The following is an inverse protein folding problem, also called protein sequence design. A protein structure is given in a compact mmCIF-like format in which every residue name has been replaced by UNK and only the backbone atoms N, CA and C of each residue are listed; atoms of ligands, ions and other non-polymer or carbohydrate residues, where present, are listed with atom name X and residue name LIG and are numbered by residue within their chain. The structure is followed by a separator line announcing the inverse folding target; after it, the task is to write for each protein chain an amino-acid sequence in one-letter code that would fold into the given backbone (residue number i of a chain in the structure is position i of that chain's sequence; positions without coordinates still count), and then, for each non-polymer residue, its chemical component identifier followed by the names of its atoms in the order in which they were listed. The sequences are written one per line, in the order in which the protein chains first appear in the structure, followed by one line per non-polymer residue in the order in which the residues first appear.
data_IF_273628052375
#
_entry.id   IF_273628052375
#
_cell.length_a   1.000
_cell.length_b   1.000
_cell.length_c   1.000
_cell.angle_alpha   90.00
_cell.angle_beta   90.00
_cell.angle_gamma   90.00
#
_symmetry.space_group_name_H-M   'P 1'
#
loop_
_entity.id
_entity.type
_entity.pdbx_description
1 polymer ?
#
# COMPACT_ATOMS: atom_id res chain seq x y z
N UNK A 1 5.83 39.81 -43.84
CA UNK A 1 6.87 38.57 -43.11
C UNK A 1 6.46 37.87 -41.59
N UNK A 2 5.53 38.76 -41.04
CA UNK A 2 5.39 38.53 -39.73
C UNK A 2 4.49 37.51 -39.49
N UNK A 3 3.13 37.05 -40.33
CA UNK A 3 2.45 36.16 -39.91
C UNK A 3 2.63 34.63 -39.68
N UNK A 4 4.11 34.23 -39.87
CA UNK A 4 4.15 32.99 -39.87
C UNK A 4 4.76 32.79 -38.40
N UNK A 5 5.47 33.46 -37.97
CA UNK A 5 6.65 33.73 -36.80
C UNK A 5 5.00 33.55 -35.51
N UNK A 6 4.36 34.50 -35.70
CA UNK A 6 3.36 34.38 -34.35
C UNK A 6 2.21 32.65 -34.33
N UNK A 7 2.26 32.58 -35.31
CA UNK A 7 1.27 30.61 -35.68
C UNK A 7 2.40 30.17 -35.61
N UNK A 8 3.41 29.80 -34.79
CA UNK A 8 4.91 29.07 -34.29
C UNK A 8 5.18 28.95 -32.88
N UNK A 9 4.93 30.80 -32.39
CA UNK A 9 4.65 30.47 -31.37
C UNK A 9 3.41 30.15 -30.50
N UNK A 10 2.57 30.72 -30.74
CA UNK A 10 1.12 30.13 -30.32
C UNK A 10 1.17 28.77 -30.34
N UNK A 11 1.20 27.96 -31.13
CA UNK A 11 1.59 26.04 -31.38
C UNK A 11 2.48 25.83 -30.15
N UNK A 12 3.87 26.43 -29.55
CA UNK A 12 4.31 26.20 -29.23
C UNK A 12 4.44 26.27 -27.41
N UNK A 13 3.66 27.47 -27.15
CA UNK A 13 3.06 27.92 -26.27
C UNK A 13 1.38 27.20 -25.83
N UNK A 14 0.63 26.26 -26.89
CA UNK A 14 -0.28 25.41 -26.71
C UNK A 14 0.35 24.29 -26.21
N UNK A 15 1.61 23.66 -26.67
CA UNK A 15 1.88 22.71 -27.32
C UNK A 15 2.52 21.94 -25.47
N UNK A 16 3.11 23.21 -25.21
CA UNK A 16 3.71 23.41 -23.37
C UNK A 16 2.65 23.56 -22.84
N UNK A 17 1.40 23.78 -22.86
CA UNK A 17 0.49 24.22 -21.67
C UNK A 17 -0.43 22.69 -21.72
N UNK A 18 -0.81 21.91 -22.68
CA UNK A 18 -1.48 20.93 -22.83
C UNK A 18 -0.44 20.01 -22.39
N UNK A 19 0.95 19.97 -22.36
CA UNK A 19 1.90 19.03 -21.95
C UNK A 19 2.14 18.96 -20.35
N UNK A 20 1.92 20.35 -19.67
CA UNK A 20 2.12 20.39 -18.39
C UNK A 20 0.54 19.78 -17.65
N UNK A 21 -0.44 19.92 -18.67
CA UNK A 21 -1.94 20.07 -18.18
C UNK A 21 -1.88 18.44 -18.09
N UNK A 22 -1.55 17.72 -18.87
CA UNK A 22 -1.53 15.96 -19.35
C UNK A 22 -0.44 15.63 -18.46
N UNK A 23 0.85 15.72 -18.27
CA UNK A 23 2.14 15.09 -17.30
C UNK A 23 1.24 15.70 -15.78
N UNK A 24 0.05 16.76 -15.18
CA UNK A 24 -0.02 17.21 -14.22
C UNK A 24 -1.33 16.12 -13.58
N UNK A 25 -2.11 15.73 -15.08
CA UNK A 25 -3.22 14.93 -14.71
C UNK A 25 -2.42 13.53 -14.41
N UNK A 26 -1.37 12.81 -15.38
CA UNK A 26 -1.32 11.77 -14.92
C UNK A 26 -0.32 11.43 -13.97
N UNK A 27 0.88 12.67 -13.14
CA UNK A 27 1.51 12.69 -12.25
C UNK A 27 0.36 12.35 -11.01
N UNK A 28 -0.88 12.96 -10.95
CA UNK A 28 -2.00 13.35 -9.86
C UNK A 28 -2.59 11.83 -10.21
N UNK A 29 -3.02 10.92 -10.90
CA UNK A 29 -3.66 9.88 -11.22
C UNK A 29 -2.58 8.79 -10.73
N UNK A 30 -1.22 8.97 -10.79
CA UNK A 30 -0.68 7.54 -10.44
C UNK A 30 -0.22 7.75 -9.27
N UNK A 31 0.14 9.08 -8.86
CA UNK A 31 0.28 9.10 -7.24
C UNK A 31 -0.82 8.79 -6.49
N UNK A 32 -2.23 9.51 -6.82
CA UNK A 32 -3.37 8.84 -6.13
C UNK A 32 -3.47 7.49 -5.84
N UNK A 33 -3.01 6.64 -7.15
CA UNK A 33 -3.33 5.30 -7.00
C UNK A 33 -2.58 4.13 -6.15
N UNK A 34 -0.87 5.06 -6.16
CA UNK A 34 -0.18 4.49 -5.32
C UNK A 34 -0.34 4.77 -3.48
N UNK A 35 -0.14 5.82 -3.54
CA UNK A 35 -1.54 6.52 -2.08
C UNK A 35 -2.31 5.65 -1.51
N UNK A 36 -3.44 5.22 -2.30
CA UNK A 36 -4.73 4.54 -2.11
C UNK A 36 -3.94 2.87 -1.81
N UNK A 37 -3.34 2.33 -2.26
CA UNK A 37 -2.76 1.12 -2.18
C UNK A 37 -1.58 1.14 -1.33
N UNK A 38 -1.04 2.05 -1.06
CA UNK A 38 -0.21 2.24 -0.05
C UNK A 38 -0.72 2.22 1.39
N UNK A 39 -2.11 2.35 1.39
CA UNK A 39 -2.96 3.33 2.21
C UNK A 39 -3.41 1.96 2.60
N UNK A 40 -3.80 1.52 1.57
CA UNK A 40 -5.00 0.08 2.23
C UNK A 40 -4.01 -1.20 2.56
N UNK A 41 -2.92 -1.64 2.08
CA UNK A 41 -1.78 -2.40 3.09
C UNK A 41 -1.31 -1.89 4.26
N UNK A 42 -1.07 -0.45 4.47
CA UNK A 42 -0.95 -0.21 5.65
C UNK A 42 -2.27 -0.18 7.03
N UNK A 43 -3.19 -0.09 6.63
CA UNK A 43 -4.49 -0.02 7.52
C UNK A 43 -4.71 -1.53 7.64
N UNK A 44 -4.52 -2.34 6.57
CA UNK A 44 -5.12 -3.51 6.60
C UNK A 44 -3.58 -4.26 7.72
N UNK A 45 -2.63 -4.21 7.50
CA UNK A 45 -0.93 -4.32 8.55
C UNK A 45 -1.67 -4.45 10.27
N UNK A 46 -2.01 -2.78 10.19
CA UNK A 46 -2.51 -2.09 11.34
C UNK A 46 -3.67 -2.48 12.08
N UNK A 47 -4.52 -2.94 11.58
CA UNK A 47 -5.79 -4.02 11.60
C UNK A 47 -5.33 -5.19 12.35
N UNK A 48 -4.76 -6.25 11.74
CA UNK A 48 -4.25 -7.43 12.05
C UNK A 48 -3.37 -7.00 13.48
N UNK A 49 -2.78 -6.35 13.58
CA UNK A 49 -2.03 -5.43 14.71
C UNK A 49 -2.66 -5.41 15.61
N UNK A 50 -3.58 -4.22 15.71
CA UNK A 50 -4.81 -3.70 16.20
C UNK A 50 -5.66 -5.28 17.36
N UNK A 51 -6.10 -6.14 16.48
CA UNK A 51 -6.65 -7.55 16.47
C UNK A 51 -6.01 -8.49 17.59
N UNK A 52 -4.78 -8.44 17.66
CA UNK A 52 -3.71 -9.73 18.26
C UNK A 52 -3.05 -8.75 19.63
N UNK A 53 -3.15 -7.13 19.84
CA UNK A 53 -2.73 -6.59 20.91
C UNK A 53 -4.33 -6.32 21.65
N UNK A 54 -4.97 -6.20 21.35
CA UNK A 54 -6.68 -6.57 22.02
C UNK A 54 -6.98 -7.57 22.66
N UNK A 55 -7.07 -9.09 21.51
CA UNK A 55 -7.07 -10.38 22.41
C UNK A 55 -5.74 -10.87 23.07
N UNK A 56 -4.52 -10.34 22.82
CA UNK A 56 -3.41 -11.67 23.61
C UNK A 56 -2.72 -10.62 24.38
N UNK A 57 -2.36 -8.80 24.37
CA UNK A 57 -1.45 -8.23 24.86
C UNK A 57 -0.09 -8.74 24.87
N UNK A 58 0.51 -9.44 23.70
CA UNK A 58 1.31 -10.00 22.98
C UNK A 58 2.77 -8.81 23.68
N UNK A 59 3.81 -9.52 23.92
CA UNK A 59 5.13 -8.43 24.45
C UNK A 59 5.92 -7.52 23.49
N UNK A 60 5.86 -6.05 23.32
CA UNK A 60 6.59 -5.74 22.48
C UNK A 60 7.90 -6.59 21.46
N UNK A 61 8.42 -7.56 21.95
CA UNK A 61 8.87 -7.85 20.96
C UNK A 61 8.60 -9.15 19.67
N UNK A 62 7.93 -9.27 20.49
CA UNK A 62 6.50 -10.07 19.04
C UNK A 62 6.05 -9.76 18.41
N UNK A 63 5.17 -8.40 19.15
CA UNK A 63 4.62 -7.37 17.97
C UNK A 63 5.61 -6.96 17.03
N UNK A 64 6.88 -6.16 17.17
CA UNK A 64 8.31 -6.44 16.77
C UNK A 64 8.65 -7.17 15.15
N UNK A 65 8.26 -8.48 15.83
CA UNK A 65 8.72 -9.09 14.50
C UNK A 65 7.90 -9.86 13.90
N UNK A 66 6.33 -9.56 14.35
CA UNK A 66 4.92 -9.30 13.74
C UNK A 66 5.21 -8.50 12.71
N UNK A 67 5.40 -7.43 13.15
CA UNK A 67 5.29 -6.07 12.44
C UNK A 67 6.44 -5.97 10.76
N UNK A 68 7.62 -6.44 11.17
CA UNK A 68 8.51 -6.46 10.14
C UNK A 68 7.99 -7.91 9.43
N UNK A 69 7.37 -8.92 9.71
CA UNK A 69 6.65 -9.82 8.80
C UNK A 69 5.83 -9.40 7.89
N UNK A 70 4.88 -8.66 8.58
CA UNK A 70 3.49 -8.30 7.71
C UNK A 70 4.32 -7.16 6.83
N UNK A 71 5.16 -6.37 6.79
CA UNK A 71 5.86 -5.55 5.85
C UNK A 71 6.08 -5.88 5.00
N UNK A 72 6.23 -7.15 4.67
CA UNK A 72 6.60 -8.00 3.61
C UNK A 72 5.53 -8.36 3.29
N UNK A 73 4.47 -8.47 3.41
CA UNK A 73 3.35 -9.04 2.27
C UNK A 73 3.13 -7.35 1.79
N UNK A 74 3.09 -7.67 0.34
CA UNK A 74 2.46 -6.64 -0.57
C UNK A 74 0.95 -7.14 -1.40
N UNK A 75 0.64 -7.72 -1.19
CA UNK A 75 -0.77 -8.74 -1.36
C UNK A 75 -1.77 -7.98 -0.39
N UNK A 76 -2.81 -7.08 -0.68
CA UNK A 76 -4.03 -6.91 -0.03
C UNK A 76 -4.50 -8.16 0.76
N UNK A 77 -5.25 -9.12 -0.49
CA UNK A 77 -6.19 -9.98 0.15
C UNK A 77 -5.30 -10.89 1.18
N UNK A 78 -4.15 -10.81 0.72
CA UNK A 78 -3.60 -12.21 1.81
C UNK A 78 -3.63 -11.18 3.57
N UNK A 79 -3.87 -9.89 3.59
CA UNK A 79 -3.72 -9.22 4.72
C UNK A 79 -4.84 -8.96 5.38
N UNK A 80 -5.66 -9.47 4.38
CA UNK A 80 -7.17 -9.51 5.02
C UNK A 80 -7.57 -10.86 5.54
N UNK A 81 -7.44 -11.11 4.65
CA UNK A 81 -7.36 -13.06 5.19
C UNK A 81 -6.70 -13.36 6.81
N UNK A 82 -5.64 -12.47 7.05
CA UNK A 82 -4.76 -12.11 8.30
C UNK A 82 -5.14 -11.48 8.85
N UNK A 83 -6.20 -10.42 8.77
CA UNK A 83 -7.19 -9.69 9.87
C UNK A 83 -8.22 -10.96 10.21
N UNK A 84 -8.83 -11.73 9.66
CA UNK A 84 -9.90 -12.45 9.85
C UNK A 84 -9.60 -13.85 10.44
N UNK A 85 -8.22 -14.18 10.06
CA UNK A 85 -7.62 -15.14 11.41
C UNK A 85 -7.12 -14.49 12.48
N UNK A 86 -6.80 -13.17 12.97
CA UNK A 86 -6.29 -12.79 13.89
C UNK A 86 -7.65 -12.58 14.84
N UNK A 87 -8.68 -12.71 14.34
CA UNK A 87 -10.09 -12.76 14.91
C UNK A 87 -10.54 -14.17 15.76
N UNK A 88 -9.90 -15.10 14.97
CA UNK A 88 -10.47 -16.37 15.07
C UNK A 88 -9.70 -17.62 15.74
N UNK A 89 -8.27 -17.49 15.62
CA UNK A 89 -7.51 -18.00 16.30
C UNK A 89 -7.29 -17.74 17.78
N UNK A 90 -7.19 -19.37 18.44
CA UNK A 90 -7.43 -19.56 19.96
C UNK A 90 -6.01 -18.99 20.80
N UNK A 91 -5.18 -18.40 20.39
CA UNK A 91 -3.90 -17.98 20.99
C UNK A 91 -2.54 -17.67 19.35
N UNK A 92 -1.96 -16.89 20.03
CA UNK A 92 -1.01 -15.99 19.56
C UNK A 92 -0.15 -17.38 18.43
N UNK A 93 0.48 -18.27 19.29
CA UNK A 93 1.12 -19.41 18.66
C UNK A 93 -0.02 -19.69 17.39
N UNK A 94 -1.10 -19.85 17.82
CA UNK A 94 -1.98 -20.75 16.29
C UNK A 94 -1.59 -19.49 15.40
N UNK A 95 -2.19 -18.32 15.50
CA UNK A 95 -2.06 -17.29 14.13
C UNK A 95 -0.62 -17.68 14.09
N UNK A 96 0.78 -17.28 14.29
CA UNK A 96 2.08 -17.63 14.09
C UNK A 96 2.39 -18.95 13.08
N UNK A 97 1.75 -20.06 13.82
CA UNK A 97 1.62 -21.47 12.74
C UNK A 97 1.12 -20.79 11.50
N UNK A 98 -0.48 -20.41 11.21
CA UNK A 98 -1.35 -20.30 10.39
C UNK A 98 -0.40 -18.65 9.79
N UNK A 99 0.17 -17.76 9.99
CA UNK A 99 0.93 -16.94 9.01
C UNK A 99 1.54 -17.72 8.71
N UNK A 100 2.97 -18.62 9.03
CA UNK A 100 4.23 -19.31 8.43
C UNK A 100 3.50 -20.29 7.54
N UNK A 101 1.91 -20.80 7.16
CA UNK A 101 1.66 -21.84 6.19
C UNK A 101 0.91 -21.30 4.92
N UNK A 102 0.63 -19.63 5.26
CA UNK A 102 0.04 -18.58 4.60
C UNK A 102 1.19 -18.31 3.53
N UNK A 103 2.62 -17.57 4.25
CA UNK A 103 3.39 -16.97 3.52
C UNK A 103 4.46 -17.78 2.96
N UNK A 104 4.56 -19.25 3.13
CA UNK A 104 5.62 -19.94 2.90
C UNK A 104 6.65 -19.92 3.22
N UNK A 105 7.20 -19.62 4.19
CA UNK A 105 8.51 -19.41 4.50
C UNK A 105 9.05 -20.24 5.18
N UNK A 106 9.61 -20.79 4.33
CA UNK A 106 10.77 -22.05 4.97
C UNK A 106 11.59 -21.59 4.91
N UNK A 107 12.14 -22.53 6.41
CA UNK A 107 13.43 -21.92 7.70
C UNK A 107 14.41 -20.95 6.91
#
# INVERSE_FOLDING_TARGET
MMRGVSFIEEWIEEGIRKGKEEGKREGLQQGLQQGLQQGLLQARREAVIDVLVTRFDPSYRHLRTLETRLERIEDPETLRELVSLAAQVESLDAFHAALKALIQEEE
#
